data_IF_449379302439
#
_entry.id   IF_449379302439
#
_cell.length_a   1.000
_cell.length_b   1.000
_cell.length_c   1.000
_cell.angle_alpha   90.00
_cell.angle_beta   90.00
_cell.angle_gamma   90.00
#
_symmetry.space_group_name_H-M   'P 1'
#
loop_
_entity.id
_entity.type
_entity.pdbx_description
1 polymer ?
#
# COMPACT_ATOMS: atom_id res chain seq x y z
N UNK A 1 70.77 15.37 8.46
CA UNK A 1 70.40 14.74 9.51
C UNK A 1 68.72 15.17 9.13
N UNK A 2 67.72 13.76 8.55
CA UNK A 2 66.74 14.10 7.22
C UNK A 2 65.53 13.98 9.10
N UNK A 3 64.68 15.18 8.65
CA UNK A 3 63.19 15.42 9.86
C UNK A 3 62.08 15.03 8.97
N UNK A 4 61.60 14.26 8.43
CA UNK A 4 60.22 13.89 8.78
C UNK A 4 58.83 15.04 7.85
N UNK A 5 58.67 13.92 6.78
CA UNK A 5 57.57 14.64 5.67
C UNK A 5 56.13 14.51 6.55
N UNK A 6 55.22 15.25 6.74
CA UNK A 6 53.52 15.34 7.30
C UNK A 6 52.76 14.76 5.94
N UNK A 7 52.59 13.75 6.08
CA UNK A 7 51.52 13.29 5.04
C UNK A 7 50.17 13.16 6.25
N UNK A 8 49.57 13.78 5.76
CA UNK A 8 48.00 13.77 6.09
C UNK A 8 47.41 12.67 5.44
N UNK A 9 47.61 11.29 6.53
CA UNK A 9 46.82 10.14 5.96
C UNK A 9 45.13 10.63 6.66
N UNK A 10 44.13 10.70 5.97
CA UNK A 10 42.81 10.33 6.66
C UNK A 10 42.24 8.99 4.81
N UNK A 11 42.44 8.12 5.64
CA UNK A 11 42.13 6.62 4.44
C UNK A 11 40.84 5.94 5.28
N UNK A 12 39.81 6.02 4.16
CA UNK A 12 38.71 5.53 4.45
C UNK A 12 38.16 4.11 5.59
N UNK A 13 36.97 3.97 5.95
CA UNK A 13 36.46 2.54 6.30
C UNK A 13 34.98 3.23 6.03
N UNK A 14 34.52 3.11 4.37
CA UNK A 14 33.22 2.74 4.04
C UNK A 14 31.57 2.12 5.45
N UNK A 15 30.59 2.63 5.50
CA UNK A 15 29.82 1.88 5.22
C UNK A 15 28.30 2.38 4.19
N UNK A 16 28.50 2.34 2.88
CA UNK A 16 27.03 1.86 1.70
C UNK A 16 25.76 2.74 2.29
N UNK A 17 24.95 3.18 2.64
CA UNK A 17 23.99 2.53 1.76
C UNK A 17 23.52 4.15 0.95
N UNK A 18 23.84 3.89 -0.36
CA UNK A 18 23.62 4.64 -1.71
C UNK A 18 22.14 4.66 -1.71
N UNK A 19 21.58 5.74 -2.12
CA UNK A 19 20.44 5.69 -3.74
C UNK A 19 19.39 5.79 -2.91
N UNK A 20 18.47 6.32 -3.26
CA UNK A 20 18.75 7.36 -3.87
C UNK A 20 17.14 7.39 -4.94
N UNK A 21 16.46 6.67 -4.82
CA UNK A 21 15.56 6.51 -5.97
C UNK A 21 13.88 7.43 -6.33
N UNK A 22 14.15 8.98 -5.82
CA UNK A 22 13.26 9.53 -6.39
C UNK A 22 12.60 9.33 -7.94
N UNK A 23 12.80 7.95 -8.17
CA UNK A 23 11.80 7.62 -9.29
C UNK A 23 10.75 7.62 -9.97
N UNK A 24 10.46 9.33 -9.70
CA UNK A 24 8.86 9.94 -10.10
C UNK A 24 8.97 9.86 -11.52
N UNK A 25 8.25 7.99 -11.57
CA UNK A 25 7.96 7.96 -13.04
C UNK A 25 6.38 7.86 -12.75
N UNK A 26 5.67 8.85 -13.87
CA UNK A 26 4.07 8.60 -14.38
C UNK A 26 3.11 8.82 -13.00
N UNK A 27 2.79 9.83 -12.60
CA UNK A 27 1.57 9.98 -12.27
C UNK A 27 0.47 8.59 -11.07
N UNK A 28 1.66 8.17 -10.34
CA UNK A 28 1.06 7.92 -8.93
C UNK A 28 0.54 8.59 -7.37
N UNK A 29 -0.33 9.05 -6.99
CA UNK A 29 0.00 9.48 -6.07
C UNK A 29 1.28 9.24 -4.99
N UNK A 30 1.35 10.06 -4.51
CA UNK A 30 2.86 10.27 -3.50
C UNK A 30 2.65 9.50 -2.08
N UNK A 31 2.33 8.53 -2.12
CA UNK A 31 1.59 7.52 -1.14
C UNK A 31 3.12 6.37 -0.95
N UNK A 32 3.37 5.58 0.40
CA UNK A 32 4.53 5.01 0.31
C UNK A 32 3.84 3.53 0.34
N UNK A 33 2.48 3.15 -0.30
CA UNK A 33 1.62 2.02 -0.64
C UNK A 33 1.20 2.31 -1.81
N UNK A 34 1.40 1.17 -2.47
CA UNK A 34 0.83 1.09 -3.82
C UNK A 34 -0.35 -0.65 -3.49
N UNK A 35 -1.02 -0.35 -4.36
CA UNK A 35 -2.45 -1.20 -4.80
C UNK A 35 -2.10 -1.15 -6.35
N UNK A 36 -1.78 -3.31 -6.12
CA UNK A 36 -2.11 -3.93 -7.22
C UNK A 36 -3.18 -5.23 -7.82
N UNK A 37 -4.17 -5.06 -9.19
CA UNK A 37 -4.43 -3.59 -10.36
C UNK A 37 -4.87 -2.74 -9.44
N UNK A 38 -4.86 -1.62 -9.97
CA UNK A 38 -5.40 -0.29 -9.97
C UNK A 38 -6.95 -0.24 -10.80
N UNK A 39 -7.27 -1.09 -11.76
CA UNK A 39 -8.31 -1.58 -12.34
C UNK A 39 -8.49 -3.02 -12.38
N UNK A 40 -9.91 -3.45 -11.99
CA UNK A 40 -10.42 -4.88 -12.28
C UNK A 40 -11.54 -5.08 -13.13
N UNK A 41 -11.46 -6.01 -14.15
CA UNK A 41 -12.58 -5.96 -14.97
C UNK A 41 -13.19 -7.39 -14.63
N UNK A 42 -14.50 -7.57 -14.51
CA UNK A 42 -15.24 -8.83 -13.53
C UNK A 42 -16.22 -8.90 -14.56
N UNK A 43 -16.77 -10.41 -14.84
CA UNK A 43 -18.05 -10.58 -15.39
C UNK A 43 -18.95 -10.21 -14.67
N UNK A 44 -20.14 -9.96 -14.70
CA UNK A 44 -21.32 -10.00 -14.61
C UNK A 44 -21.79 -11.52 -13.82
N UNK A 45 -21.35 -12.07 -14.34
CA UNK A 45 -21.59 -13.68 -13.83
C UNK A 45 -21.29 -13.74 -12.58
N UNK A 46 -20.28 -12.66 -12.19
CA UNK A 46 -19.62 -12.97 -10.82
C UNK A 46 -18.35 -13.76 -11.15
N UNK A 47 -17.37 -13.66 -9.86
CA UNK A 47 -16.08 -14.02 -9.53
C UNK A 47 -15.51 -13.58 -8.50
N UNK A 48 -13.97 -14.35 -7.97
CA UNK A 48 -13.13 -13.91 -7.36
C UNK A 48 -11.74 -13.69 -7.84
N UNK A 49 -11.57 -12.27 -7.02
CA UNK A 49 -10.26 -12.06 -7.56
C UNK A 49 -9.25 -11.33 -6.60
N UNK A 50 -8.21 -11.22 -6.44
CA UNK A 50 -7.34 -10.38 -5.46
C UNK A 50 -6.68 -9.15 -5.92
N UNK A 51 -6.26 -8.25 -4.93
CA UNK A 51 -5.70 -7.19 -4.88
C UNK A 51 -4.35 -7.25 -3.70
N UNK A 52 -3.33 -6.87 -4.53
CA UNK A 52 -2.04 -6.62 -3.43
C UNK A 52 -1.61 -5.48 -3.45
N UNK A 53 -1.69 -5.02 -1.81
CA UNK A 53 -1.24 -4.26 -1.64
C UNK A 53 0.77 -4.45 -1.34
N UNK A 54 1.08 -3.09 -1.56
CA UNK A 54 2.47 -3.36 -1.29
C UNK A 54 3.02 -2.25 -0.32
N UNK A 55 3.71 -2.53 0.50
CA UNK A 55 4.44 -1.18 1.24
C UNK A 55 5.77 -1.16 1.20
N UNK A 56 6.16 0.11 0.21
CA UNK A 56 7.69 0.07 0.26
C UNK A 56 8.17 0.87 1.11
N UNK A 57 7.40 1.31 2.08
CA UNK A 57 7.74 2.08 3.21
C UNK A 57 8.60 1.56 4.50
N UNK A 58 9.84 1.75 5.55
CA UNK A 58 9.74 1.39 6.96
C UNK A 58 8.76 1.30 7.87
N UNK A 59 7.44 1.93 7.55
CA UNK A 59 6.26 1.96 8.52
C UNK A 59 5.66 0.95 8.69
N UNK A 60 4.58 0.50 9.67
CA UNK A 60 3.68 -0.37 9.89
C UNK A 60 2.41 0.66 9.17
N UNK A 61 1.72 0.10 8.09
CA UNK A 61 0.47 0.57 7.84
C UNK A 61 -1.01 -0.19 8.00
N UNK A 62 -1.93 0.17 9.08
CA UNK A 62 -3.20 -0.34 8.92
C UNK A 62 -3.97 0.08 7.28
N UNK A 63 -5.08 -0.79 6.86
CA UNK A 63 -5.86 -0.37 6.10
C UNK A 63 -7.23 -0.49 6.16
N UNK A 64 -7.90 0.24 5.77
CA UNK A 64 -9.34 0.19 5.62
C UNK A 64 -9.82 -0.06 4.14
N UNK A 65 -10.65 -1.31 3.78
CA UNK A 65 -11.29 -1.59 2.35
C UNK A 65 -12.69 -0.58 2.63
N UNK A 66 -13.22 -0.14 1.51
CA UNK A 66 -14.33 0.21 1.13
C UNK A 66 -14.85 0.18 0.11
N UNK A 67 -16.34 -0.52 -0.39
CA UNK A 67 -16.95 -0.42 -1.69
C UNK A 67 -18.24 0.15 -1.65
N UNK A 68 -18.25 0.97 -2.65
CA UNK A 68 -19.22 1.30 -3.47
C UNK A 68 -20.79 0.99 -3.75
N UNK A 69 -20.55 -0.47 -3.27
CA UNK A 69 -21.84 -1.50 -3.43
C UNK A 69 -21.33 -2.56 -2.57
N UNK A 70 -22.03 -2.85 -1.21
CA UNK A 70 -21.46 -3.73 -0.48
C UNK A 70 -22.78 -5.49 -0.58
N UNK A 71 -23.58 -4.89 -1.49
CA UNK A 71 -24.90 -6.36 -1.51
C UNK A 71 -24.29 -6.61 -2.28
N UNK A 72 -23.19 -6.82 -3.26
CA UNK A 72 -22.79 -7.27 -4.65
C UNK A 72 -21.47 -7.59 -4.32
N UNK A 73 -20.49 -7.04 -3.40
CA UNK A 73 -19.19 -6.92 -3.61
C UNK A 73 -18.90 -7.49 -2.06
N UNK A 74 -18.23 -8.69 -1.70
CA UNK A 74 -17.37 -9.15 -0.83
C UNK A 74 -15.97 -8.95 -0.44
N UNK A 75 -15.71 -8.29 0.58
CA UNK A 75 -14.32 -7.98 0.86
C UNK A 75 -13.74 -8.85 2.01
N UNK A 76 -12.74 -8.99 1.52
CA UNK A 76 -11.96 -9.71 2.47
C UNK A 76 -10.21 -9.66 2.48
N UNK A 77 -9.59 -9.34 3.29
CA UNK A 77 -10.04 -8.72 4.95
C UNK A 77 -10.59 -7.44 4.45
N UNK A 78 -11.77 -6.64 5.28
CA UNK A 78 -12.13 -5.50 5.40
C UNK A 78 -11.26 -4.72 5.98
N UNK A 79 -10.53 -5.30 7.12
CA UNK A 79 -9.40 -3.88 8.03
C UNK A 79 -8.21 -5.15 8.03
N UNK A 80 -7.41 -4.65 7.89
CA UNK A 80 -5.78 -5.48 8.41
C UNK A 80 -4.55 -4.38 8.14
N UNK A 81 -3.48 -4.74 8.75
CA UNK A 81 -1.81 -4.38 8.87
C UNK A 81 -1.49 -4.59 7.37
N UNK A 82 -0.37 -3.79 6.90
CA UNK A 82 0.74 -4.19 5.94
C UNK A 82 1.66 -3.56 7.14
N UNK A 83 2.58 -4.38 7.29
CA UNK A 83 4.42 -4.68 8.16
C UNK A 83 4.92 -3.65 6.74
N UNK A 84 6.44 -3.22 7.42
CA UNK A 84 7.00 -2.76 6.85
C UNK A 84 7.93 -3.43 5.89
N UNK A 85 8.11 -2.75 4.95
CA UNK A 85 8.57 -3.55 3.37
C UNK A 85 7.79 -5.16 3.36
N UNK A 86 6.48 -5.15 3.83
CA UNK A 86 5.44 -5.94 3.38
C UNK A 86 4.85 -5.88 2.20
N UNK A 87 3.64 -7.03 2.22
CA UNK A 87 2.28 -7.27 1.07
C UNK A 87 1.38 -7.78 1.60
N UNK A 88 0.36 -7.05 1.81
CA UNK A 88 -0.91 -7.77 2.13
C UNK A 88 -2.13 -7.97 0.99
N UNK A 89 -2.63 -9.30 0.85
CA UNK A 89 -3.89 -9.53 -0.18
C UNK A 89 -5.07 -9.32 0.24
N UNK A 90 -6.16 -8.42 -0.79
CA UNK A 90 -7.43 -8.14 -0.09
C UNK A 90 -8.03 -9.30 -1.55
N UNK A 91 -8.83 -9.91 -0.95
CA UNK A 91 -9.93 -10.45 -1.96
C UNK A 91 -11.27 -10.21 -2.17
N UNK A 92 -11.37 -9.83 -3.31
CA UNK A 92 -12.65 -9.52 -3.53
C UNK A 92 -13.41 -10.44 -4.35
N UNK A 93 -14.78 -10.70 -3.71
CA UNK A 93 -16.27 -11.92 -4.46
C UNK A 93 -16.70 -10.86 -5.12
N UNK A 94 -17.21 -11.04 -6.11
CA UNK A 94 -18.15 -10.20 -6.70
C UNK A 94 -19.43 -11.33 -6.80
N UNK A 95 -20.66 -11.38 -6.50
CA UNK A 95 -22.06 -11.89 -6.69
C UNK A 95 -22.29 -11.85 -8.13
N UNK A 96 -23.34 -12.78 -8.30
CA UNK A 96 -24.07 -12.43 -10.00
C UNK A 96 -25.27 -11.60 -10.00
N UNK A 97 -24.94 -10.25 -10.93
CA UNK A 97 -25.72 -9.10 -11.28
C UNK A 97 -25.78 -8.05 -12.19
N UNK A 98 -26.20 -7.00 -12.22
CA UNK A 98 -25.97 -5.90 -13.18
C UNK A 98 -24.75 -5.73 -13.78
N UNK A 99 -24.40 -5.11 -14.74
CA UNK A 99 -23.48 -4.48 -15.54
C UNK A 99 -23.36 -3.02 -14.94
N UNK A 100 -22.07 -3.34 -14.43
CA UNK A 100 -22.32 -2.01 -13.25
C UNK A 100 -20.83 -0.90 -13.44
N UNK A 101 -20.53 -0.20 -12.94
CA UNK A 101 -19.18 0.78 -12.71
C UNK A 101 -19.21 0.50 -11.29
N UNK A 102 -18.18 0.40 -10.08
CA UNK A 102 -18.19 0.53 -9.23
C UNK A 102 -16.82 0.62 -8.76
N UNK A 103 -16.72 1.60 -7.67
CA UNK A 103 -15.05 1.47 -7.06
C UNK A 103 -15.15 1.18 -5.44
N UNK A 104 -14.05 0.97 -5.29
CA UNK A 104 -13.38 0.03 -4.12
C UNK A 104 -12.29 1.47 -3.92
N UNK A 105 -12.59 2.20 -2.64
CA UNK A 105 -11.76 2.98 -1.58
C UNK A 105 -10.64 2.21 -0.87
N UNK A 106 -9.74 2.48 -0.33
CA UNK A 106 -8.83 1.61 0.20
C UNK A 106 -8.30 2.80 1.26
N UNK A 107 -8.30 3.19 2.01
CA UNK A 107 -7.76 3.89 3.18
C UNK A 107 -6.78 3.22 4.30
N UNK A 108 -5.87 4.10 4.13
CA UNK A 108 -4.77 3.53 5.03
C UNK A 108 -4.07 4.68 5.81
N UNK A 109 -4.19 4.37 6.99
CA UNK A 109 -3.36 4.97 7.98
C UNK A 109 -1.99 4.41 8.58
N UNK A 110 -1.13 5.87 9.34
CA UNK A 110 0.13 4.53 9.63
C UNK A 110 -0.47 4.08 10.97
N UNK A 111 0.21 3.03 11.51
CA UNK A 111 0.06 2.26 12.51
C UNK A 111 1.47 2.07 13.61
N UNK A 112 1.04 2.42 14.89
CA UNK A 112 2.29 2.12 16.00
C UNK A 112 2.42 0.25 15.43
N UNK A 113 4.08 0.24 15.99
CA UNK A 113 4.18 -1.31 15.81
C UNK A 113 3.14 -2.13 16.81
N UNK A 114 2.98 -1.88 17.79
CA UNK A 114 2.01 -2.28 18.56
C UNK A 114 0.44 -3.04 19.20
N UNK A 115 0.33 -1.62 17.50
CA UNK A 115 -1.53 -2.15 17.61
C UNK A 115 -1.91 -3.23 17.06
N UNK A 116 -2.72 -3.68 17.59
CA UNK A 116 -3.51 -5.05 17.70
C UNK A 116 -4.82 -4.53 16.56
N UNK A 117 -5.10 -3.82 17.35
CA UNK A 117 -6.73 -3.12 16.61
C UNK A 117 -6.97 -2.91 15.58
N UNK A 118 -6.72 -2.44 14.29
CA UNK A 118 -7.19 -1.65 13.03
C UNK A 118 -8.06 -1.22 12.99
N UNK A 119 -9.44 -1.87 13.61
CA UNK A 119 -10.59 -1.10 13.14
C UNK A 119 -10.18 0.22 14.62
N UNK A 120 -9.72 0.37 15.55
CA UNK A 120 -9.55 1.29 16.30
C UNK A 120 -9.10 2.33 16.04
N UNK A 121 -7.90 2.57 15.38
CA UNK A 121 -7.03 3.51 14.58
C UNK A 121 -7.46 4.16 13.95
N UNK A 122 -8.90 3.57 13.53
CA UNK A 122 -9.94 4.31 11.96
C UNK A 122 -11.33 4.73 12.46
N UNK A 123 -11.19 4.51 13.81
CA UNK A 123 -12.72 5.11 14.93
C UNK A 123 -12.07 6.87 15.01
N UNK A 124 -10.89 6.95 15.06
CA UNK A 124 -10.23 8.89 15.59
C UNK A 124 -9.14 8.88 14.51
N UNK A 125 -9.23 9.94 13.93
CA UNK A 125 -8.63 10.95 13.12
C UNK A 125 -8.96 11.17 11.89
N UNK A 126 -8.30 11.38 10.77
CA UNK A 126 -8.64 11.07 9.18
C UNK A 126 -7.58 10.77 8.86
N UNK A 127 -7.41 9.35 7.41
CA UNK A 127 -6.74 8.79 7.07
C UNK A 127 -5.63 9.57 6.40
N UNK A 128 -4.69 9.01 6.48
CA UNK A 128 -3.25 9.74 5.59
C UNK A 128 -3.05 9.31 4.26
N UNK A 129 -3.79 8.22 3.61
CA UNK A 129 -4.03 8.34 2.28
C UNK A 129 -5.68 7.68 1.85
N UNK A 130 -6.30 8.04 0.68
CA UNK A 130 -6.67 7.15 0.02
C UNK A 130 -6.41 6.86 -1.21
N UNK A 131 -6.66 5.65 -1.55
CA UNK A 131 -6.58 4.61 -2.96
C UNK A 131 -7.55 4.30 -3.66
N UNK A 132 -7.94 4.59 -5.01
CA UNK A 132 -9.66 4.43 -5.78
C UNK A 132 -8.80 3.33 -6.76
N UNK A 133 -9.68 1.90 -6.59
CA UNK A 133 -9.66 0.81 -7.34
C UNK A 133 -10.98 0.92 -8.27
N UNK A 134 -10.94 0.95 -9.36
CA UNK A 134 -11.88 0.99 -10.65
C UNK A 134 -12.46 -0.71 -10.73
N UNK A 135 -13.87 -0.51 -10.53
CA UNK A 135 -14.71 -2.09 -11.16
C UNK A 135 -15.44 -1.49 -12.16
N UNK A 136 -14.82 -2.31 -13.26
CA UNK A 136 -15.74 -2.53 -14.27
C UNK A 136 -16.55 -3.81 -14.29
N UNK A 137 -18.14 -4.05 -14.22
CA UNK A 137 -18.53 -4.80 -14.88
C UNK A 137 -18.69 -5.37 -16.39
N UNK A 138 -18.78 -6.47 -16.52
CA UNK A 138 -18.46 -6.73 -18.12
C UNK A 138 -19.97 -7.79 -18.40
#
# INVERSE_FOLDING_TARGET
MFVGVTYCYRCAKNRNRAVGDDVVLVGEPRTPLTVLPYEATIPARGGRWSHRLINRSLRRFAFKVKSTDNVRYRLRPVYGFVDARSSASIEVTRTAGPRKRDKIIVQFKEAPPNAFNAVALFREGAPFAEMIIRLKAL
#
